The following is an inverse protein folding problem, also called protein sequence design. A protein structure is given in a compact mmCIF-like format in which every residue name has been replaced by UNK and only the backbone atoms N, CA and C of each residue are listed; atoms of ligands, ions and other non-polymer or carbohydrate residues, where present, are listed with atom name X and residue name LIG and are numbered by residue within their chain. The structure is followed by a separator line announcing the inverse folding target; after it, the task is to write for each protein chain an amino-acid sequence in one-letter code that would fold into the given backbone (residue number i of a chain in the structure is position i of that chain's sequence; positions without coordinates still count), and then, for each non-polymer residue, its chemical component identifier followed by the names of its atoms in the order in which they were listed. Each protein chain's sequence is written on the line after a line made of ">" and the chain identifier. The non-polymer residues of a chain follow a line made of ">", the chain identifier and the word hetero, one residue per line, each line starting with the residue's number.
data_IF_493165582332
#
_entry.id   IF_493165582332
#
_cell.length_a   1.000
_cell.length_b   1.000
_cell.length_c   1.000
_cell.angle_alpha   90.00
_cell.angle_beta   90.00
_cell.angle_gamma   90.00
#
_symmetry.space_group_name_H-M   'P 1'
#
loop_
_entity.id
_entity.type
_entity.pdbx_description
1 polymer ?
#
# COMPACT_ATOMS: atom_id res chain seq x y z
N UNK A 1 -34.63 -7.54 -3.32
CA UNK A 1 -33.40 -8.20 -3.60
C UNK A 1 -32.83 -9.37 -4.64
N UNK A 2 -33.10 -10.97 -3.86
CA UNK A 2 -32.91 -12.23 -4.64
C UNK A 2 -34.06 -12.09 -5.57
N UNK A 3 -35.10 -11.88 -5.79
CA UNK A 3 -36.00 -11.74 -7.19
C UNK A 3 -35.27 -11.42 -7.71
N UNK A 4 -34.90 -9.55 -7.89
CA UNK A 4 -34.58 -8.93 -8.32
C UNK A 4 -33.23 -9.49 -9.82
N UNK A 5 -32.51 -9.97 -8.94
CA UNK A 5 -31.60 -10.36 -9.44
C UNK A 5 -31.71 -12.01 -10.58
N UNK A 6 -32.64 -11.97 -10.33
CA UNK A 6 -33.22 -13.54 -11.40
C UNK A 6 -34.69 -13.05 -12.36
N UNK A 7 -34.99 -11.63 -12.23
CA UNK A 7 -35.33 -11.21 -13.43
C UNK A 7 -34.18 -10.58 -13.88
N UNK A 8 -33.22 -9.78 -13.22
CA UNK A 8 -32.40 -9.16 -14.34
C UNK A 8 -31.69 -10.21 -15.34
N UNK A 9 -31.40 -11.36 -14.62
CA UNK A 9 -30.97 -12.71 -15.58
C UNK A 9 -31.91 -13.18 -16.65
N UNK A 10 -32.98 -13.47 -16.42
CA UNK A 10 -34.43 -13.09 -17.12
C UNK A 10 -34.35 -12.75 -18.74
N UNK A 11 -34.24 -11.79 -17.83
CA UNK A 11 -33.71 -10.11 -19.36
C UNK A 11 -32.88 -10.29 -19.80
N UNK A 12 -31.55 -11.01 -19.20
CA UNK A 12 -30.46 -10.44 -20.13
C UNK A 12 -30.14 -11.89 -20.90
N UNK A 13 -30.63 -13.35 -20.74
CA UNK A 13 -31.20 -14.08 -21.60
C UNK A 13 -32.13 -13.69 -23.13
N UNK A 14 -33.14 -13.10 -22.24
CA UNK A 14 -34.33 -12.39 -23.70
C UNK A 14 -33.62 -11.56 -24.06
N UNK A 15 -32.68 -10.74 -24.12
CA UNK A 15 -31.86 -10.06 -24.99
C UNK A 15 -31.30 -10.22 -25.47
N UNK A 16 -30.48 -12.08 -25.21
CA UNK A 16 -29.50 -12.79 -25.96
C UNK A 16 -30.40 -13.45 -26.76
N UNK A 17 -31.50 -13.91 -26.69
CA UNK A 17 -31.96 -14.58 -27.37
C UNK A 17 -32.91 -13.84 -29.02
N UNK A 18 -32.60 -12.36 -28.65
CA UNK A 18 -33.67 -11.32 -29.30
C UNK A 18 -32.80 -10.44 -30.32
N UNK A 19 -31.64 -10.27 -30.13
CA UNK A 19 -30.60 -9.64 -30.35
C UNK A 19 -30.31 -10.30 -31.21
N UNK A 20 -29.96 -9.97 -32.60
CA UNK A 20 -29.64 -10.64 -33.95
C UNK A 20 -28.21 -10.15 -34.09
N UNK A 21 -27.17 -10.53 -34.80
CA UNK A 21 -25.78 -10.41 -35.53
C UNK A 21 -25.76 -9.17 -36.23
N UNK A 22 -24.60 -9.00 -36.83
CA UNK A 22 -23.76 -7.45 -37.31
C UNK A 22 -24.72 -8.08 -38.81
N UNK A 23 -24.70 -9.08 -39.25
CA UNK A 23 -25.16 -9.72 -40.66
C UNK A 23 -27.16 -9.93 -40.23
N UNK A 24 -27.49 -9.70 -39.92
CA UNK A 24 -29.02 -9.49 -39.93
C UNK A 24 -29.70 -11.00 -38.97
N UNK A 25 -28.91 -12.12 -38.99
CA UNK A 25 -28.76 -13.34 -38.58
C UNK A 25 -28.76 -13.46 -36.88
N UNK A 26 -29.51 -14.98 -36.82
CA UNK A 26 -29.83 -15.54 -35.10
C UNK A 26 -28.49 -16.42 -34.91
N UNK A 27 -27.15 -15.76 -34.21
CA UNK A 27 -26.23 -16.27 -33.83
C UNK A 27 -26.64 -18.03 -33.07
N UNK A 28 -25.60 -18.69 -33.06
CA UNK A 28 -26.08 -19.73 -32.13
C UNK A 28 -26.06 -20.08 -30.70
N UNK A 29 -28.16 -19.94 -30.33
CA UNK A 29 -28.55 -19.59 -28.97
C UNK A 29 -28.97 -20.79 -28.68
N UNK A 30 -27.41 -21.69 -28.95
CA UNK A 30 -26.91 -22.50 -27.61
C UNK A 30 -26.62 -21.81 -26.40
N UNK A 31 -27.01 -22.59 -25.38
CA UNK A 31 -26.46 -22.55 -24.02
C UNK A 31 -25.18 -22.22 -23.53
N UNK A 32 -24.24 -23.10 -24.61
CA UNK A 32 -22.84 -22.92 -24.67
C UNK A 32 -22.38 -21.83 -24.97
N UNK A 33 -23.17 -20.80 -26.07
CA UNK A 33 -22.59 -19.71 -26.48
C UNK A 33 -23.21 -18.29 -25.62
N UNK A 34 -24.36 -18.61 -25.03
CA UNK A 34 -25.01 -17.81 -23.59
C UNK A 34 -23.36 -17.52 -22.97
N UNK A 35 -23.40 -18.89 -22.22
CA UNK A 35 -22.50 -19.03 -21.25
C UNK A 35 -20.82 -18.40 -21.98
N UNK A 36 -20.97 -18.71 -22.86
CA UNK A 36 -19.71 -17.99 -23.36
C UNK A 36 -19.21 -16.45 -23.25
N UNK A 37 -20.44 -16.32 -23.80
CA UNK A 37 -20.59 -14.40 -24.08
C UNK A 37 -20.73 -14.16 -22.47
N UNK A 38 -21.27 -14.45 -21.42
CA UNK A 38 -21.48 -14.26 -20.03
C UNK A 38 -20.02 -14.31 -19.63
N UNK A 39 -19.55 -15.36 -19.73
CA UNK A 39 -18.13 -15.04 -19.40
C UNK A 39 -17.04 -13.72 -19.69
N UNK A 40 -17.29 -13.82 -20.79
CA UNK A 40 -16.91 -12.81 -21.66
C UNK A 40 -16.62 -11.26 -21.50
N UNK A 41 -18.15 -10.90 -21.09
CA UNK A 41 -18.66 -9.49 -20.21
C UNK A 41 -17.54 -9.15 -19.12
N UNK A 42 -16.60 -8.11 -19.51
CA UNK A 42 -16.43 -7.68 -18.26
C UNK A 42 -16.95 -6.38 -17.94
N UNK A 43 -16.71 -5.86 -16.89
CA UNK A 43 -17.46 -4.81 -15.55
C UNK A 43 -17.08 -3.62 -16.76
N UNK A 44 -16.41 -3.22 -17.37
CA UNK A 44 -16.15 -2.50 -18.82
C UNK A 44 -17.33 -1.96 -19.82
N UNK A 45 -18.22 -3.23 -20.10
CA UNK A 45 -18.94 -3.67 -20.82
C UNK A 45 -20.16 -2.87 -20.63
N UNK A 46 -20.34 -2.66 -19.56
CA UNK A 46 -21.64 -2.07 -18.76
C UNK A 46 -22.10 -1.11 -18.67
N UNK A 47 -21.05 0.03 -19.55
CA UNK A 47 -21.74 1.31 -19.86
C UNK A 47 -22.66 1.60 -20.46
N UNK A 48 -23.60 2.16 -19.66
CA UNK A 48 -25.36 2.22 -20.15
C UNK A 48 -25.06 3.54 -20.43
N UNK A 49 -25.37 3.83 -21.81
CA UNK A 49 -25.12 5.49 -22.37
C UNK A 49 -25.91 6.63 -21.76
N UNK A 50 -26.93 6.00 -20.45
CA UNK A 50 -27.53 7.16 -19.70
C UNK A 50 -26.47 7.73 -18.31
N UNK A 51 -25.82 7.00 -18.23
CA UNK A 51 -24.84 7.17 -16.55
C UNK A 51 -23.64 7.96 -16.52
N UNK A 52 -22.96 8.63 -18.07
CA UNK A 52 -22.17 9.19 -18.09
C UNK A 52 -21.70 10.60 -17.06
N UNK A 53 -22.12 10.67 -16.20
CA UNK A 53 -22.32 11.83 -15.04
C UNK A 53 -21.98 10.95 -13.87
N UNK A 54 -21.10 9.96 -13.51
CA UNK A 54 -20.99 9.23 -12.26
C UNK A 54 -19.10 9.23 -11.97
N UNK A 55 -19.00 9.40 -11.21
CA UNK A 55 -17.48 8.94 -10.33
C UNK A 55 -17.38 7.45 -10.76
N UNK A 56 -16.05 7.00 -11.60
CA UNK A 56 -15.98 5.80 -11.73
C UNK A 56 -14.93 5.49 -10.85
N UNK A 57 -15.16 4.40 -9.76
CA UNK A 57 -14.12 3.38 -8.91
C UNK A 57 -13.53 2.72 -9.49
N UNK A 58 -12.16 1.95 -9.38
CA UNK A 58 -11.58 1.29 -10.28
C UNK A 58 -9.98 0.89 -9.86
N UNK A 59 -9.93 0.03 -9.79
CA UNK A 59 -8.14 -0.56 -9.44
C UNK A 59 -7.47 -0.01 -10.38
N UNK A 60 -5.72 0.68 -10.18
CA UNK A 60 -5.12 0.73 -11.08
C UNK A 60 -4.83 -0.23 -12.49
N UNK A 61 -4.69 -1.33 -11.96
CA UNK A 61 -4.88 -2.47 -13.42
C UNK A 61 -6.27 -2.29 -14.12
N UNK A 62 -7.13 -2.14 -13.59
CA UNK A 62 -8.88 -1.79 -14.24
C UNK A 62 -8.49 -0.70 -15.09
N UNK A 63 -7.87 0.93 -14.60
CA UNK A 63 -7.91 2.23 -15.41
C UNK A 63 -6.87 1.86 -17.00
N UNK A 64 -5.89 0.69 -16.92
CA UNK A 64 -5.23 0.98 -18.03
C UNK A 64 -5.44 0.87 -19.32
N UNK A 65 -5.18 2.08 -20.23
CA UNK A 65 -5.59 2.70 -21.01
C UNK A 65 -6.84 3.35 -21.46
N UNK A 66 -7.46 3.82 -20.12
CA UNK A 66 -8.41 4.57 -19.62
C UNK A 66 -7.54 6.21 -19.46
N UNK A 67 -8.48 7.43 -19.76
CA UNK A 67 -7.59 8.44 -19.21
C UNK A 67 -8.52 9.49 -18.40
N UNK A 68 -8.57 9.79 -17.56
CA UNK A 68 -9.50 10.88 -17.25
C UNK A 68 -8.91 12.46 -16.90
N UNK A 69 -9.88 13.38 -16.76
CA UNK A 69 -9.54 15.05 -16.24
C UNK A 69 -9.13 14.87 -15.31
N UNK A 70 -9.65 14.45 -14.22
CA UNK A 70 -9.47 14.56 -12.98
C UNK A 70 -8.83 13.03 -12.01
N UNK A 71 -8.07 12.66 -11.42
CA UNK A 71 -7.76 11.27 -11.29
C UNK A 71 -7.28 11.68 -9.73
N UNK A 72 -8.28 10.76 -8.55
CA UNK A 72 -8.03 10.76 -7.21
C UNK A 72 -7.44 9.14 -7.16
N UNK A 73 -5.98 9.36 -7.14
CA UNK A 73 -4.87 8.35 -6.52
C UNK A 73 -4.80 8.20 -5.18
N UNK A 74 -5.85 7.12 -4.24
CA UNK A 74 -5.42 6.66 -2.92
C UNK A 74 -5.09 5.60 -2.52
N UNK A 75 -4.78 5.61 -0.85
CA UNK A 75 -4.09 4.89 -0.37
C UNK A 75 -2.64 4.49 -0.95
N UNK A 76 -1.95 5.39 -1.51
CA UNK A 76 -0.57 5.52 -1.32
C UNK A 76 0.35 5.47 0.22
N UNK A 77 0.19 4.19 0.65
CA UNK A 77 1.08 3.79 2.10
C UNK A 77 1.79 2.66 1.58
N UNK A 78 2.74 2.98 2.02
CA UNK A 78 3.93 1.44 2.84
C UNK A 78 2.62 0.56 2.62
N UNK A 79 2.94 -0.57 2.66
CA UNK A 79 1.77 -2.19 3.05
C UNK A 79 0.59 -1.93 1.99
N UNK A 80 0.28 -0.90 0.84
CA UNK A 80 -1.04 -0.97 -0.02
C UNK A 80 0.00 -0.70 -0.77
N UNK A 81 0.80 0.33 -1.24
CA UNK A 81 1.00 0.32 -2.81
C UNK A 81 2.43 1.16 -3.08
N UNK A 82 3.70 0.63 -2.87
CA UNK A 82 3.47 -1.18 -2.78
C UNK A 82 3.04 -1.70 -1.89
N UNK A 83 2.75 -3.02 -2.58
CA UNK A 83 2.04 -4.50 -1.60
C UNK A 83 3.01 -4.44 -0.99
N UNK A 84 2.36 -5.58 0.55
CA UNK A 84 3.45 -6.20 1.48
C UNK A 84 4.44 -7.57 0.48
N UNK A 85 3.78 -8.07 -0.51
CA UNK A 85 4.48 -9.33 -1.18
C UNK A 85 5.53 -8.90 -2.49
N UNK A 86 5.28 -7.45 -2.72
CA UNK A 86 6.24 -7.10 -3.48
C UNK A 86 7.70 -6.33 -2.75
N UNK A 87 7.23 -6.03 -1.51
CA UNK A 87 8.40 -5.34 -1.10
C UNK A 87 9.60 -6.13 -0.69
N UNK A 88 9.43 -7.63 -0.89
CA UNK A 88 10.89 -8.30 -0.32
C UNK A 88 11.52 -8.91 -1.62
N UNK A 89 11.06 -8.72 -3.10
CA UNK A 89 11.86 -9.16 -3.90
C UNK A 89 11.63 -7.72 -5.14
N UNK A 90 13.11 -7.35 -5.88
CA UNK A 90 12.94 -6.21 -6.56
C UNK A 90 12.33 -6.43 -7.75
N UNK A 91 11.99 -7.00 -8.13
CA UNK A 91 11.33 -7.12 -9.79
C UNK A 91 9.98 -7.03 -9.69
N UNK A 92 9.22 -7.54 -8.18
CA UNK A 92 8.01 -7.45 -7.97
C UNK A 92 7.80 -5.34 -7.40
N UNK A 93 8.90 -4.80 -6.70
CA UNK A 93 8.57 -3.95 -6.33
C UNK A 93 8.82 -2.57 -7.82
N UNK A 94 9.48 -3.25 -8.76
CA UNK A 94 9.80 -2.53 -9.90
C UNK A 94 8.42 -2.77 -10.89
N UNK A 95 7.62 -3.88 -10.74
CA UNK A 95 6.08 -3.59 -11.16
C UNK A 95 5.23 -3.08 -10.76
N UNK A 96 5.46 -3.03 -9.45
CA UNK A 96 4.31 -1.83 -8.82
C UNK A 96 4.87 -0.39 -8.99
N UNK A 97 5.96 -0.24 -9.09
CA UNK A 97 6.73 1.23 -9.42
C UNK A 97 6.12 1.43 -10.99
N UNK A 98 6.03 0.55 -11.95
CA UNK A 98 5.49 0.44 -13.33
C UNK A 98 3.84 1.20 -13.10
N UNK A 99 3.32 0.24 -12.18
CA UNK A 99 2.04 0.72 -11.63
C UNK A 99 1.33 1.71 -11.63
N UNK A 100 2.66 2.25 -10.52
CA UNK A 100 2.53 3.86 -10.20
C UNK A 100 2.08 4.58 -11.39
N UNK A 101 3.09 4.78 -12.42
CA UNK A 101 3.37 4.89 -13.55
C UNK A 101 2.35 4.98 -14.25
N UNK A 102 1.77 4.11 -14.23
CA UNK A 102 0.11 4.04 -15.31
C UNK A 102 -0.44 4.81 -14.33
N UNK A 103 -0.93 4.55 -13.18
CA UNK A 103 -1.78 5.65 -12.21
C UNK A 103 -1.65 7.40 -13.10
N UNK A 104 -0.57 7.41 -12.47
CA UNK A 104 -0.12 9.04 -12.65
C UNK A 104 -0.51 9.30 -14.52
N UNK A 105 -0.33 8.71 -15.13
CA UNK A 105 0.20 8.70 -16.89
C UNK A 105 -2.12 9.06 -17.26
N UNK A 106 -2.62 8.27 -16.04
CA UNK A 106 -4.29 8.59 -16.79
C UNK A 106 -5.04 9.84 -15.92
N UNK A 107 -4.24 10.31 -15.46
CA UNK A 107 -4.61 12.44 -15.24
C UNK A 107 -4.25 12.78 -16.42
N UNK A 108 -5.39 13.81 -16.83
CA UNK A 108 -4.99 14.89 -18.14
C UNK A 108 -4.92 16.07 -17.92
N UNK A 109 -5.40 16.33 -16.66
CA UNK A 109 -5.80 17.73 -16.21
C UNK A 109 -4.93 18.11 -14.65
N UNK A 110 -5.39 17.10 -13.46
CA UNK A 110 -5.18 17.17 -12.61
C UNK A 110 -5.06 15.75 -12.00
N UNK A 111 -3.71 15.47 -11.07
CA UNK A 111 -3.43 14.38 -10.23
C UNK A 111 -3.59 14.57 -8.35
N UNK A 112 -4.83 14.15 -7.94
CA UNK A 112 -4.47 14.60 -5.94
C UNK A 112 -4.30 12.98 -5.61
N UNK A 113 -3.39 12.63 -5.35
CA UNK A 113 -2.45 12.00 -4.31
C UNK A 113 -3.02 12.10 -2.77
N UNK A 114 -3.38 10.46 -2.06
CA UNK A 114 -3.87 10.72 -0.93
C UNK A 114 -3.31 9.31 -0.13
N UNK A 115 -2.86 9.56 1.39
CA UNK A 115 -2.53 8.59 2.72
C UNK A 115 -2.90 8.41 3.21
N UNK A 116 -3.39 7.56 4.31
CA UNK A 116 -3.65 7.45 5.65
C UNK A 116 -2.98 7.29 6.63
N UNK A 117 -2.74 8.18 7.59
CA UNK A 117 -1.56 7.41 8.46
C UNK A 117 -2.21 6.36 9.87
N UNK A 118 -3.44 6.16 9.71
CA UNK A 118 -4.06 5.40 10.48
C UNK A 118 -5.47 4.63 9.66
N UNK A 119 -5.48 3.42 9.76
CA UNK A 119 -6.20 2.95 8.44
C UNK A 119 -7.06 1.35 9.19
N UNK A 120 -8.17 1.14 9.08
CA UNK A 120 -8.71 -0.27 9.32
C UNK A 120 -8.00 -1.34 8.86
N UNK A 121 -7.89 -2.01 9.24
CA UNK A 121 -7.86 -3.31 8.24
C UNK A 121 -8.00 -4.79 8.69
N UNK A 122 -9.27 -4.83 8.26
CA UNK A 122 -9.86 -6.46 8.59
C UNK A 122 -9.89 -6.52 10.17
N UNK A 123 -10.52 -5.26 11.00
CA UNK A 123 -10.98 -4.84 12.22
C UNK A 123 -9.71 -4.46 13.07
N UNK A 124 -8.80 -4.54 12.17
CA UNK A 124 -7.52 -4.05 13.40
C UNK A 124 -7.06 -2.33 12.91
N UNK A 125 -7.02 -1.71 13.57
CA UNK A 125 -6.21 -0.56 13.67
C UNK A 125 -4.52 -0.22 13.27
N UNK A 126 -4.47 -0.03 11.78
CA UNK A 126 -2.75 -0.46 11.59
C UNK A 126 -2.50 1.57 11.10
N UNK A 127 -1.15 1.24 11.58
CA UNK A 127 -0.69 2.59 11.27
C UNK A 127 0.53 2.38 10.13
N UNK A 128 0.20 3.56 9.24
CA UNK A 128 1.30 2.95 7.92
C UNK A 128 1.37 4.07 7.78
N UNK A 129 3.07 4.37 7.36
CA UNK A 129 3.91 5.31 7.06
C UNK A 129 3.43 5.70 4.77
N UNK A 130 3.78 6.95 4.49
CA UNK A 130 3.28 7.28 2.87
C UNK A 130 4.46 6.37 2.24
N UNK A 131 3.93 6.02 1.08
CA UNK A 131 4.04 5.32 -0.19
C UNK A 131 5.76 5.65 -0.35
N UNK A 132 6.68 5.06 -0.35
CA UNK A 132 8.10 5.43 -0.88
C UNK A 132 7.71 6.48 -2.43
N UNK A 133 7.21 5.87 -3.45
CA UNK A 133 6.67 6.35 -4.28
C UNK A 133 6.56 7.40 -4.86
N UNK A 134 5.80 8.30 -2.78
CA UNK A 134 5.50 9.88 -3.33
C UNK A 134 7.33 10.61 -2.81
N UNK A 135 8.12 9.89 -2.40
CA UNK A 135 9.64 10.58 -2.26
C UNK A 135 10.11 10.20 -3.61
N UNK A 136 9.93 9.36 -4.71
CA UNK A 136 10.31 10.44 -6.15
C UNK A 136 9.75 10.94 -6.99
N UNK A 137 8.78 11.84 -6.51
CA UNK A 137 7.91 12.96 -7.28
C UNK A 137 9.07 13.77 -7.22
N UNK A 138 8.92 14.82 -8.18
CA UNK A 138 10.08 15.92 -8.44
C UNK A 138 9.14 17.10 -7.47
N UNK A 139 9.66 17.32 -5.92
CA UNK A 139 9.04 18.27 -5.35
C UNK A 139 8.43 19.57 -5.90
N UNK A 140 8.94 20.09 -6.46
CA UNK A 140 8.62 21.37 -7.22
C UNK A 140 7.28 21.13 -7.97
N UNK A 141 6.99 20.04 -8.33
CA UNK A 141 5.78 19.64 -8.64
C UNK A 141 4.14 19.18 -8.19
N UNK A 142 4.68 18.85 -6.63
CA UNK A 142 3.94 18.58 -5.50
C UNK A 142 3.01 20.07 -5.13
N UNK A 143 1.71 20.18 -5.25
CA UNK A 143 1.33 20.87 -4.30
C UNK A 143 0.47 20.39 -2.96
N UNK A 144 1.58 21.12 -2.05
CA UNK A 144 0.68 20.87 -0.76
C UNK A 144 0.17 21.52 0.16
N UNK A 145 -0.36 22.10 -0.45
CA UNK A 145 -1.46 23.51 -0.34
C UNK A 145 -2.64 23.16 0.87
N UNK A 146 -3.42 21.59 0.05
CA UNK A 146 -4.33 21.31 0.97
C UNK A 146 -3.97 19.92 1.69
N UNK A 147 -2.97 19.81 1.98
CA UNK A 147 -2.46 18.58 2.28
C UNK A 147 -3.07 19.03 4.47
N UNK A 148 -3.19 17.98 4.97
CA UNK A 148 -3.42 18.74 6.20
C UNK A 148 -2.24 18.26 6.84
N UNK A 149 -1.64 19.25 7.33
CA UNK A 149 -0.30 19.42 8.14
C UNK A 149 -0.97 18.73 9.30
N UNK A 150 0.03 17.49 9.75
CA UNK A 150 0.01 16.83 10.84
C UNK A 150 0.01 17.33 12.15
N UNK A 151 -1.71 17.78 12.14
CA UNK A 151 -1.95 18.22 13.37
C UNK A 151 -1.25 17.38 14.78
N UNK A 152 0.04 17.50 15.15
CA UNK A 152 0.79 17.28 16.15
C UNK A 152 0.60 18.10 16.94
N UNK A 153 -1.13 18.04 18.07
CA UNK A 153 -1.11 18.78 19.12
C UNK A 153 -0.15 18.37 20.12
N UNK A 154 1.08 18.97 20.10
CA UNK A 154 1.90 18.83 21.04
C UNK A 154 1.06 20.23 22.07
N UNK A 155 0.19 19.16 23.23
CA UNK A 155 -0.61 19.71 23.91
C UNK A 155 0.86 20.57 25.48
N UNK A 156 1.51 21.26 24.59
CA UNK A 156 2.20 22.22 25.50
C UNK A 156 1.76 23.65 26.02
N UNK A 157 1.46 23.32 27.18
CA UNK A 157 0.69 24.64 27.92
C UNK A 157 -1.18 24.99 27.84
N UNK A 158 -1.73 23.57 29.20
CA UNK A 158 -2.60 24.33 29.63
C UNK A 158 -2.46 24.39 31.24
N UNK A 159 -2.59 25.09 31.94
CA UNK A 159 -2.27 25.53 33.29
C UNK A 159 -3.30 24.36 34.49
N UNK A 160 -2.80 23.27 34.56
CA UNK A 160 -4.12 22.69 35.59
C UNK A 160 -3.56 23.38 36.96
N UNK A 161 -4.61 24.10 38.06
CA UNK A 161 -4.51 24.23 39.26
C UNK A 161 -3.56 23.05 39.89
N UNK A 162 -2.69 23.54 40.94
CA UNK A 162 -2.32 22.47 41.30
C UNK A 162 -2.84 22.00 42.71
N UNK A 163 -3.69 20.74 42.81
CA UNK A 163 -4.03 20.05 44.50
C UNK A 163 -3.02 18.87 44.27
N UNK A 164 -2.06 19.23 45.75
CA UNK A 164 -1.39 17.82 45.66
C UNK A 164 -1.69 16.02 46.19
N UNK A 165 -1.08 15.51 45.43
CA UNK A 165 -0.49 14.01 45.91
C UNK A 165 0.97 13.88 45.21
N UNK A 166 1.27 13.43 46.15
CA UNK A 166 3.22 13.18 46.04
C UNK A 166 3.57 11.93 44.90
N UNK A 167 3.29 11.91 43.70
CA UNK A 167 3.84 10.57 42.50
C UNK A 167 4.76 10.98 41.91
N UNK A 168 5.95 10.53 42.24
CA UNK A 168 7.10 11.34 40.74
C UNK A 168 6.84 9.86 39.72
N UNK A 169 6.11 10.42 38.70
CA UNK A 169 6.23 10.10 37.57
C UNK A 169 7.70 10.42 36.93
N UNK A 170 8.26 10.15 36.43
CA UNK A 170 9.54 10.22 35.73
C UNK A 170 9.14 10.14 34.52
N UNK A 171 9.67 11.64 34.05
CA UNK A 171 9.18 11.93 32.67
C UNK A 171 9.79 10.94 31.82
N UNK A 172 9.12 10.17 30.95
CA UNK A 172 9.20 9.30 29.90
C UNK A 172 9.61 10.85 28.78
N UNK A 173 10.50 11.41 28.12
CA UNK A 173 10.95 12.45 26.81
C UNK A 173 10.89 11.62 26.08
N UNK A 174 10.20 11.18 25.01
CA UNK A 174 10.06 10.55 23.88
C UNK A 174 10.34 11.39 23.06
N UNK A 175 11.77 11.78 23.16
CA UNK A 175 13.09 11.56 22.01
C UNK A 175 13.05 10.07 21.42
N UNK A 176 11.94 10.45 20.22
CA UNK A 176 12.49 9.31 18.87
C UNK A 176 13.63 10.35 18.33
N UNK A 177 14.60 10.72 18.46
CA UNK A 177 15.73 10.98 17.58
C UNK A 177 15.83 9.60 17.14
N UNK A 178 15.97 9.54 15.95
CA UNK A 178 15.62 8.99 14.55
C UNK A 178 17.52 8.49 15.07
N UNK A 179 18.14 7.32 15.87
CA UNK A 179 19.17 6.99 16.44
C UNK A 179 19.67 6.33 14.97
N UNK A 180 19.93 7.35 13.94
CA UNK A 180 20.94 6.96 12.73
C UNK A 180 22.05 6.62 13.72
N UNK A 181 22.79 5.66 13.44
CA UNK A 181 23.90 5.12 14.35
C UNK A 181 25.09 5.79 13.27
N UNK A 182 25.93 6.73 13.60
CA UNK A 182 27.11 6.81 12.96
C UNK A 182 28.14 5.58 12.55
N UNK A 183 28.00 5.13 11.79
CA UNK A 183 28.76 3.72 11.54
C UNK A 183 30.80 4.48 11.86
N UNK A 184 31.32 3.68 12.78
CA UNK A 184 32.27 3.39 13.00
C UNK A 184 33.24 3.90 11.75
N UNK A 185 34.75 4.59 11.64
CA UNK A 185 35.14 4.71 10.98
C UNK A 185 36.22 3.63 10.42
N UNK A 186 35.87 2.96 11.19
CA UNK A 186 37.13 1.34 10.95
C UNK A 186 35.94 -0.09 10.38
N UNK A 187 34.22 0.28 10.48
CA UNK A 187 33.40 -0.59 9.46
C UNK A 187 33.60 -1.37 8.36
N UNK A 188 34.09 -2.99 8.86
CA UNK A 188 34.60 -3.71 7.61
C UNK A 188 33.63 -4.58 7.83
N UNK A 189 32.73 -5.20 6.61
CA UNK A 189 31.75 -6.67 6.39
C UNK A 189 32.52 -7.74 6.76
N UNK A 190 32.39 -8.31 7.95
CA UNK A 190 33.03 -9.46 8.59
C UNK A 190 32.54 -10.70 8.06
N UNK A 191 33.26 -12.10 8.01
CA UNK A 191 32.82 -13.56 7.27
C UNK A 191 31.93 -13.89 8.13
N UNK A 192 30.76 -14.04 7.39
CA UNK A 192 29.42 -14.39 7.97
C UNK A 192 29.69 -15.88 8.46
N UNK A 193 30.55 -16.16 8.04
CA UNK A 193 31.04 -17.98 8.09
C UNK A 193 31.99 -18.00 9.56
N UNK A 194 32.47 -17.03 10.45
CA UNK A 194 33.25 -16.88 11.78
C UNK A 194 31.90 -16.35 12.52
N UNK A 195 31.03 -16.02 12.11
CA UNK A 195 29.76 -15.64 13.15
C UNK A 195 29.17 -16.39 14.03
N UNK A 196 29.11 -16.48 15.19
CA UNK A 196 29.03 -17.39 16.19
C UNK A 196 27.70 -17.12 17.22
N UNK A 197 26.44 -17.51 17.39
CA UNK A 197 26.03 -17.31 18.64
C UNK A 197 26.34 -16.35 19.78
N UNK A 198 26.18 -15.55 20.21
CA UNK A 198 26.81 -14.42 21.58
C UNK A 198 27.82 -13.41 20.83
N UNK A 199 28.41 -13.46 20.04
CA UNK A 199 29.23 -12.07 19.33
C UNK A 199 28.51 -10.67 18.92
N UNK A 200 28.81 -10.23 19.65
CA UNK A 200 28.64 -8.45 19.21
C UNK A 200 28.79 -7.93 17.72
N UNK A 201 28.33 -7.29 17.33
CA UNK A 201 27.85 -7.08 16.12
C UNK A 201 27.54 -5.84 15.76
N UNK A 202 28.23 -5.12 15.22
CA UNK A 202 27.54 -3.42 14.24
C UNK A 202 26.61 -3.92 13.30
N UNK A 203 25.50 -3.45 13.09
CA UNK A 203 24.69 -2.92 12.06
C UNK A 203 24.72 -1.66 11.89
N UNK A 204 24.96 -0.91 10.22
CA UNK A 204 24.97 0.53 9.78
C UNK A 204 23.36 1.17 10.58
N UNK A 205 22.83 0.25 10.45
CA UNK A 205 21.54 1.00 10.45
C UNK A 205 20.65 1.21 12.36
N UNK A 206 20.97 0.32 12.67
CA UNK A 206 20.67 -0.63 14.10
C UNK A 206 21.24 -0.03 15.44
N UNK A 207 22.97 -0.21 14.90
CA UNK A 207 23.91 -0.20 16.09
C UNK A 207 24.90 -1.09 16.22
N UNK A 208 24.76 -1.65 17.80
CA UNK A 208 25.25 -2.34 18.22
C UNK A 208 24.40 -3.71 18.93
N UNK A 209 24.93 -5.02 18.07
CA UNK A 209 23.80 -5.92 19.00
C UNK A 209 24.76 -7.16 19.11
N UNK A 210 23.52 -8.25 19.69
CA UNK A 210 24.18 -9.31 20.01
C UNK A 210 23.68 -10.40 19.35
N UNK A 211 23.95 -11.60 18.90
CA UNK A 211 23.56 -12.71 17.98
C UNK A 211 22.71 -13.09 19.08
N UNK A 212 21.79 -13.91 18.98
CA UNK A 212 20.50 -14.31 20.03
C UNK A 212 20.87 -15.99 19.81
N UNK A 213 20.55 -16.11 17.89
CA UNK A 213 20.49 -17.26 17.38
C UNK A 213 21.28 -17.40 15.54
N UNK A 214 21.35 -18.63 15.16
CA UNK A 214 21.88 -18.49 13.46
C UNK A 214 21.34 -19.96 13.64
N UNK A 215 20.41 -19.73 12.02
CA UNK A 215 19.07 -20.62 11.27
C UNK A 215 19.98 -20.76 10.19
N UNK A 216 19.73 -21.66 9.31
CA UNK A 216 19.84 -21.89 7.83
C UNK A 216 20.93 -22.70 7.51
N UNK A 217 21.70 -22.89 6.00
CA UNK A 217 23.06 -23.73 5.76
C UNK A 217 23.92 -22.85 5.68
N UNK A 218 25.03 -23.34 5.43
CA UNK A 218 26.39 -22.54 5.96
C UNK A 218 26.52 -21.39 4.66
N UNK A 219 25.51 -21.27 3.39
CA UNK A 219 25.69 -20.51 2.15
C UNK A 219 24.89 -19.28 2.24
N UNK A 220 23.73 -19.89 3.18
CA UNK A 220 22.70 -18.85 3.13
C UNK A 220 22.05 -19.00 4.87
N UNK A 221 22.94 -18.09 6.33
CA UNK A 221 22.58 -18.19 7.00
C UNK A 221 21.66 -16.99 7.61
N UNK A 222 21.02 -17.07 8.80
CA UNK A 222 19.95 -15.96 8.78
C UNK A 222 20.76 -15.81 10.40
N UNK A 223 20.74 -14.74 10.70
CA UNK A 223 21.04 -14.57 11.81
C UNK A 223 20.40 -14.01 13.09
N UNK A 224 19.85 -13.71 14.03
CA UNK A 224 18.79 -13.66 14.82
C UNK A 224 19.58 -12.57 16.05
N UNK A 225 19.39 -10.88 16.08
CA UNK A 225 20.04 -9.77 16.67
C UNK A 225 19.54 -8.98 17.64
N UNK A 226 19.33 -8.97 18.58
CA UNK A 226 18.99 -8.22 19.70
C UNK A 226 19.71 -7.12 20.10
N UNK A 227 19.39 -6.15 19.40
CA UNK A 227 20.18 -4.82 19.70
C UNK A 227 20.08 -3.92 20.94
N UNK A 228 20.98 -3.58 21.48
CA UNK A 228 21.48 -2.58 22.46
C UNK A 228 20.30 -1.20 22.35
N UNK A 229 20.14 -1.15 21.56
CA UNK A 229 19.25 0.70 21.17
C UNK A 229 17.68 0.04 21.46
N UNK A 230 16.70 0.77 21.45
CA UNK A 230 15.38 0.65 21.68
C UNK A 230 14.82 -0.07 20.63
N UNK A 231 14.92 -0.81 19.66
CA UNK A 231 15.11 -1.44 18.70
C UNK A 231 14.51 -2.42 18.80
N UNK A 232 14.69 -3.36 19.68
CA UNK A 232 13.83 -4.71 19.56
C UNK A 232 14.96 -5.87 18.94
N UNK A 233 14.16 -7.22 18.75
CA UNK A 233 14.83 -8.67 18.09
C UNK A 233 14.62 -8.32 16.07
N UNK A 234 15.89 -8.28 15.58
CA UNK A 234 15.85 -7.99 14.27
C UNK A 234 16.28 -10.08 13.57
N UNK A 235 15.80 -10.18 12.46
CA UNK A 235 16.57 -11.25 12.45
C UNK A 235 17.12 -11.16 10.35
#
# INVERSE_FOLDING_TARGET
>A
MRAEYVQELLNTIQAFTETPNEDGELEDLSLGKYLQQTTLLTDADHENEDNDNVVKLMTIHAAKGLEFPIVFLVGMEETIFPSIMSMYDRDDLEEERRLFYVAITRAKEQLIISFANNRYRYGNLVQNDPSRFLDELPPEMIDNSRASKPTFQTSTKANLPQSGTNIQQKKVVNHVATLTHKVSEQFRPSDPQKMKEGMRVEHQRFGFGKIVSLEGPINNRMATIVFDGMIGEKR
#
